data_IF_755416873346
#
_entry.id   IF_755416873346
#
_cell.length_a   1.000
_cell.length_b   1.000
_cell.length_c   1.000
_cell.angle_alpha   90.00
_cell.angle_beta   90.00
_cell.angle_gamma   90.00
#
_symmetry.space_group_name_H-M   'P 1'
#
loop_
_entity.id
_entity.type
_entity.pdbx_description
1 polymer ?
#
# COMPACT_ATOMS: atom_id res chain seq x y z
N UNK A 1 -32.12 -27.02 -12.07
CA UNK A 1 -31.53 -26.11 -11.74
C UNK A 1 -30.09 -25.46 -11.24
N UNK A 2 -29.25 -26.49 -11.46
CA UNK A 2 -27.62 -26.85 -11.38
C UNK A 2 -26.59 -25.90 -11.71
N UNK A 3 -27.15 -24.95 -13.05
CA UNK A 3 -26.51 -24.10 -12.90
C UNK A 3 -25.55 -23.46 -12.25
N UNK A 4 -24.28 -23.63 -11.79
CA UNK A 4 -23.68 -22.97 -11.14
C UNK A 4 -23.30 -21.26 -11.36
N UNK A 5 -24.07 -20.61 -10.34
CA UNK A 5 -24.41 -18.98 -11.05
C UNK A 5 -23.31 -18.54 -10.57
N UNK A 6 -22.01 -18.39 -11.99
CA UNK A 6 -20.79 -17.56 -11.69
C UNK A 6 -21.04 -16.36 -11.51
N UNK A 7 -22.44 -15.82 -12.09
CA UNK A 7 -21.99 -14.12 -11.69
C UNK A 7 -22.53 -13.95 -10.41
N UNK A 8 -22.53 -14.61 -9.72
CA UNK A 8 -22.59 -14.75 -8.27
C UNK A 8 -21.30 -14.15 -7.63
N UNK A 9 -20.16 -14.96 -8.22
CA UNK A 9 -18.87 -14.59 -7.43
C UNK A 9 -18.79 -13.00 -7.53
N UNK A 10 -18.97 -12.59 -8.77
CA UNK A 10 -18.98 -10.99 -8.94
C UNK A 10 -20.31 -10.36 -7.83
N UNK A 11 -21.39 -10.93 -8.58
CA UNK A 11 -22.44 -9.65 -7.95
C UNK A 11 -22.60 -9.73 -6.44
N UNK A 12 -22.12 -11.14 -6.16
CA UNK A 12 -21.93 -11.27 -4.39
C UNK A 12 -21.58 -10.12 -3.94
N UNK A 13 -20.28 -9.37 -4.54
CA UNK A 13 -19.45 -8.16 -3.88
C UNK A 13 -20.16 -7.22 -3.62
N UNK A 14 -21.51 -7.12 -4.06
CA UNK A 14 -22.18 -5.58 -4.43
C UNK A 14 -23.57 -5.36 -3.76
N UNK A 15 -24.09 -7.00 -2.67
CA UNK A 15 -24.96 -7.16 -1.86
C UNK A 15 -24.58 -7.14 -0.17
N UNK A 16 -24.89 -6.55 0.11
CA UNK A 16 -24.84 -6.23 1.44
C UNK A 16 -25.76 -6.84 2.45
N UNK A 17 -25.30 -7.75 3.70
CA UNK A 17 -26.50 -7.89 5.19
C UNK A 17 -27.36 -7.27 5.40
N UNK A 18 -26.99 -5.84 5.36
CA UNK A 18 -27.55 -4.92 6.56
C UNK A 18 -27.17 -3.67 6.54
N UNK A 19 -27.54 -2.23 6.85
CA UNK A 19 -26.59 -1.13 6.95
C UNK A 19 -25.68 -0.92 8.02
N UNK A 20 -25.37 -1.58 8.93
CA UNK A 20 -23.82 -1.66 9.37
C UNK A 20 -23.00 -2.30 8.77
N UNK A 21 -23.50 -3.04 7.96
CA UNK A 21 -22.31 -3.71 7.14
C UNK A 21 -21.78 -3.54 6.18
N UNK A 22 -22.74 -2.90 5.26
CA UNK A 22 -22.42 -1.68 4.18
C UNK A 22 -21.54 -0.40 4.60
N UNK A 23 -22.14 -0.08 5.91
CA UNK A 23 -20.93 0.94 6.71
C UNK A 23 -19.81 0.98 6.80
N UNK A 24 -19.71 -0.54 7.19
CA UNK A 24 -18.60 -0.65 7.74
C UNK A 24 -17.47 -1.23 6.52
N UNK A 25 -18.08 -1.51 5.15
CA UNK A 25 -17.05 -1.70 4.54
C UNK A 25 -16.97 -0.06 3.25
N UNK A 26 -17.72 1.01 3.36
CA UNK A 26 -17.34 1.99 2.93
C UNK A 26 -16.38 2.85 4.03
N UNK A 27 -16.86 2.71 5.13
CA UNK A 27 -15.43 3.15 5.95
C UNK A 27 -14.28 2.78 5.91
N UNK A 28 -13.66 1.72 6.00
CA UNK A 28 -12.76 0.76 5.42
C UNK A 28 -11.91 1.54 3.87
N UNK A 29 -13.03 1.42 3.14
CA UNK A 29 -12.95 1.99 1.92
C UNK A 29 -12.74 3.11 1.74
N UNK A 30 -12.90 4.40 2.78
CA UNK A 30 -13.01 5.89 2.70
C UNK A 30 -11.35 6.04 3.37
N UNK A 31 -11.20 5.07 4.55
CA UNK A 31 -9.49 5.48 5.10
C UNK A 31 -8.79 4.86 4.36
N UNK A 32 -9.17 3.60 4.42
CA UNK A 32 -7.95 3.12 3.56
C UNK A 32 -7.60 2.88 2.19
N UNK A 33 -8.88 2.59 1.40
CA UNK A 33 -8.90 2.63 -0.09
C UNK A 33 -8.48 3.70 -0.73
N UNK A 34 -8.99 4.66 -0.13
CA UNK A 34 -8.36 6.18 -0.77
C UNK A 34 -6.93 6.34 -0.75
N UNK A 35 -6.28 6.26 0.68
CA UNK A 35 -5.16 5.92 0.75
C UNK A 35 -3.98 5.41 0.04
N UNK A 36 -4.73 4.08 -0.46
CA UNK A 36 -3.92 2.90 -1.09
C UNK A 36 -3.94 3.22 -2.61
N UNK A 37 -5.38 3.87 -2.93
CA UNK A 37 -5.20 4.25 -4.56
C UNK A 37 -4.65 5.51 -4.53
N UNK A 38 -4.14 6.41 -3.78
CA UNK A 38 -3.53 7.98 -3.90
C UNK A 38 -1.55 7.22 -4.64
N UNK A 39 -1.75 5.89 -3.67
CA UNK A 39 -0.14 5.00 -3.90
C UNK A 39 -0.31 4.65 -5.30
N UNK A 40 -1.07 3.90 -5.74
CA UNK A 40 -0.94 2.85 -6.60
C UNK A 40 -1.86 3.05 -7.90
N UNK A 41 -2.53 4.11 -8.03
CA UNK A 41 -3.10 4.60 -9.45
C UNK A 41 -4.65 3.75 -9.29
N UNK A 42 -5.81 4.86 -9.39
CA UNK A 42 -7.11 4.16 -9.67
C UNK A 42 -6.83 2.80 -10.65
N UNK A 43 -6.02 2.77 -12.07
CA UNK A 43 -6.61 1.37 -12.24
C UNK A 43 -6.03 -0.10 -11.69
N UNK A 44 -4.65 -0.08 -10.86
CA UNK A 44 -4.24 -0.81 -10.07
C UNK A 44 -5.18 -1.37 -9.00
N UNK A 45 -5.78 -0.41 -8.00
CA UNK A 45 -6.41 -0.55 -7.34
C UNK A 45 -8.01 -0.81 -7.46
N UNK A 46 -8.33 -0.65 -8.90
CA UNK A 46 -9.71 -1.29 -9.58
C UNK A 46 -9.59 -2.78 -9.98
N UNK A 47 -8.17 -2.68 -10.63
CA UNK A 47 -7.98 -4.29 -10.84
C UNK A 47 -7.68 -5.45 -9.53
N UNK A 48 -7.08 -4.98 -8.11
CA UNK A 48 -6.43 -5.49 -7.28
C UNK A 48 -8.42 -6.16 -6.32
N UNK A 49 -9.21 -4.90 -6.57
CA UNK A 49 -10.11 -4.99 -5.79
C UNK A 49 -10.93 -5.97 -6.37
N UNK A 50 -11.28 -6.20 -7.48
CA UNK A 50 -12.15 -6.74 -8.22
C UNK A 50 -11.49 -8.25 -8.30
N UNK A 51 -10.10 -8.15 -8.67
CA UNK A 51 -9.93 -9.86 -8.64
C UNK A 51 -9.64 -10.21 -7.45
N UNK A 52 -9.59 -9.76 -6.60
CA UNK A 52 -9.24 -10.49 -5.00
C UNK A 52 -11.06 -10.50 -4.14
N UNK A 53 -11.92 -9.99 -4.73
CA UNK A 53 -13.10 -10.17 -4.61
C UNK A 53 -13.25 -11.26 -5.25
N UNK A 54 -13.39 -11.90 -6.38
CA UNK A 54 -13.44 -12.90 -6.61
C UNK A 54 -12.63 -13.76 -6.34
N UNK A 55 -11.96 -13.81 -5.96
CA UNK A 55 -10.81 -14.61 -5.30
C UNK A 55 -11.02 -15.10 -4.03
N UNK A 56 -11.35 -13.99 -3.52
CA UNK A 56 -11.67 -14.14 -1.80
C UNK A 56 -13.46 -15.08 -2.05
N UNK A 57 -14.10 -14.48 -3.03
CA UNK A 57 -15.68 -15.79 -3.48
C UNK A 57 -15.59 -17.49 -3.69
N UNK A 58 -14.27 -17.24 -4.63
CA UNK A 58 -14.07 -18.59 -4.94
C UNK A 58 -13.77 -19.32 -3.93
N UNK A 59 -12.41 -18.86 -2.94
CA UNK A 59 -11.84 -19.36 -1.72
C UNK A 59 -13.54 -19.60 -0.36
N UNK A 60 -14.27 -18.80 -0.39
CA UNK A 60 -15.46 -19.29 0.46
C UNK A 60 -16.09 -20.31 -0.20
N UNK A 61 -16.04 -20.74 -1.85
CA UNK A 61 -17.20 -21.61 -2.15
C UNK A 61 -16.32 -23.05 -2.28
N UNK A 62 -15.04 -22.51 -2.09
CA UNK A 62 -14.42 -24.10 -2.22
C UNK A 62 -14.71 -25.10 -0.62
N UNK A 63 -14.17 -23.47 0.14
CA UNK A 63 -14.89 -23.81 1.84
C UNK A 63 -16.28 -24.12 2.20
N UNK A 64 -17.01 -23.88 1.26
CA UNK A 64 -18.72 -24.43 1.63
C UNK A 64 -18.85 -24.89 0.99
N UNK A 65 -18.64 -25.90 0.06
CA UNK A 65 -18.78 -26.47 -1.28
C UNK A 65 -20.52 -27.23 -0.87
N UNK A 66 -20.66 -27.98 -0.09
CA UNK A 66 -22.22 -28.19 0.82
C UNK A 66 -22.76 -27.59 1.32
N UNK A 67 -22.70 -26.41 1.84
CA UNK A 67 -23.18 -25.60 2.47
C UNK A 67 -24.02 -24.64 2.03
N UNK A 68 -26.18 -24.39 2.28
CA UNK A 68 -26.41 -23.77 2.08
C UNK A 68 -26.23 -21.95 2.10
N UNK A 69 -24.67 -21.77 2.90
CA UNK A 69 -24.73 -20.25 3.56
C UNK A 69 -24.74 -19.88 2.40
N UNK A 70 -24.98 -18.37 2.35
CA UNK A 70 -24.98 -17.33 0.89
C UNK A 70 -23.61 -16.49 1.80
N UNK A 71 -22.73 -16.09 0.68
CA UNK A 71 -21.69 -14.69 0.57
C UNK A 71 -22.50 -13.52 -0.09
N UNK A 72 -22.35 -12.68 0.88
CA UNK A 72 -22.61 -11.16 0.34
C UNK A 72 -21.65 -10.20 0.87
N UNK A 73 -21.28 -9.22 0.30
CA UNK A 73 -20.52 -8.38 0.72
C UNK A 73 -19.15 -8.13 0.11
N UNK A 74 -18.68 -6.70 0.30
CA UNK A 74 -17.49 -6.21 -0.64
C UNK A 74 -16.24 -6.60 0.33
N UNK A 75 -16.32 -7.35 1.36
CA UNK A 75 -15.40 -7.26 2.23
C UNK A 75 -14.23 -8.08 2.08
N UNK A 76 -14.48 -9.48 1.28
CA UNK A 76 -13.27 -9.89 0.05
C UNK A 76 -12.18 -9.23 -0.35
N UNK A 77 -13.16 -8.43 -0.93
CA UNK A 77 -11.72 -6.95 -2.09
C UNK A 77 -11.53 -6.52 -1.09
N UNK A 78 -12.07 -5.77 0.16
CA UNK A 78 -11.72 -5.21 0.85
C UNK A 78 -10.50 -5.90 1.78
N UNK A 79 -10.93 -6.74 1.86
CA UNK A 79 -9.42 -7.54 2.42
C UNK A 79 -8.51 -7.91 1.51
N UNK A 80 -8.62 -7.98 0.54
CA UNK A 80 -7.58 -8.38 -0.58
C UNK A 80 -6.67 -6.50 -0.91
N UNK A 81 -7.21 -5.32 -0.83
CA UNK A 81 -6.88 -3.86 -0.63
C UNK A 81 -5.93 -3.93 0.74
N UNK A 82 -6.65 -4.43 1.66
CA UNK A 82 -5.60 -4.49 2.75
C UNK A 82 -4.82 -5.26 3.26
N UNK A 83 -4.36 -6.28 2.13
CA UNK A 83 -3.58 -7.14 2.04
C UNK A 83 -2.42 -6.77 0.59
N UNK A 84 -3.17 -6.04 0.07
CA UNK A 84 -2.15 -5.29 -0.99
C UNK A 84 -1.12 -4.58 -0.42
N UNK A 85 -2.10 -3.03 0.49
CA UNK A 85 -1.34 -1.94 0.73
C UNK A 85 -0.30 -2.87 2.24
N UNK A 86 -0.97 -3.75 2.72
CA UNK A 86 0.26 -4.17 3.92
C UNK A 86 0.98 -5.06 3.26
N UNK A 87 1.27 -5.72 1.83
CA UNK A 87 2.00 -6.00 1.11
C UNK A 87 3.28 -4.83 0.53
N UNK A 88 2.82 -3.69 0.16
CA UNK A 88 3.36 -3.08 -0.89
C UNK A 88 3.97 -1.59 0.16
N UNK A 89 3.43 -1.41 0.77
CA UNK A 89 3.76 -0.46 1.65
C UNK A 89 3.60 -0.70 3.71
N UNK A 90 4.43 -1.66 4.12
CA UNK A 90 4.18 -1.73 5.65
C UNK A 90 4.81 -0.70 6.31
N UNK A 91 5.65 0.04 6.05
CA UNK A 91 5.98 1.06 6.99
C UNK A 91 5.49 2.25 6.87
N UNK A 92 4.61 2.98 5.87
CA UNK A 92 3.92 4.22 5.49
C UNK A 92 2.44 4.34 6.65
N UNK A 93 2.67 5.78 6.90
CA UNK A 93 1.43 5.68 7.84
C UNK A 93 -0.08 6.21 7.09
N UNK A 94 -0.48 5.73 7.74
CA UNK A 94 -2.52 6.07 7.25
C UNK A 94 -3.22 6.68 8.82
N UNK A 95 -3.94 7.61 8.55
CA UNK A 95 -4.68 8.08 9.09
C UNK A 95 -5.98 7.38 9.33
N UNK A 96 -6.28 6.50 10.22
CA UNK A 96 -6.98 5.91 11.18
C UNK A 96 -8.11 6.38 11.81
N UNK A 97 -9.20 7.28 11.68
CA UNK A 97 -9.83 7.61 12.91
C UNK A 97 -11.06 6.70 12.81
N UNK A 98 -10.91 5.81 14.02
CA UNK A 98 -11.79 4.91 14.90
C UNK A 98 -12.76 6.07 15.53
N UNK A 99 -14.15 6.50 15.16
CA UNK A 99 -15.04 7.34 15.81
C UNK A 99 -15.56 6.69 17.30
N UNK A 100 -15.49 5.72 17.05
CA UNK A 100 -15.96 4.82 18.36
C UNK A 100 -15.34 4.98 19.56
N UNK A 101 -14.14 5.47 19.28
CA UNK A 101 -13.08 5.76 20.55
C UNK A 101 -12.70 6.68 21.44
N UNK A 102 -13.79 7.81 20.99
CA UNK A 102 -14.08 8.68 21.36
C UNK A 102 -12.92 10.46 20.57
N UNK A 103 -13.08 11.36 21.40
CA UNK A 103 -12.13 12.49 20.88
C UNK A 103 -10.54 11.99 21.35
N UNK A 104 -10.78 11.13 22.41
CA UNK A 104 -8.55 10.99 22.57
C UNK A 104 -7.96 9.98 21.44
N UNK A 105 -9.00 9.32 21.25
CA UNK A 105 -8.47 8.20 20.09
C UNK A 105 -8.21 9.21 18.61
N UNK A 106 -8.88 10.29 18.72
CA UNK A 106 -8.78 11.73 17.46
C UNK A 106 -7.55 11.57 17.52
N UNK A 107 -6.93 12.15 18.77
CA UNK A 107 -5.61 12.79 19.25
C UNK A 107 -4.30 12.35 18.87
N UNK A 108 -4.44 11.48 19.06
CA UNK A 108 -3.59 9.80 18.74
C UNK A 108 -2.91 9.36 17.53
N UNK A 109 -4.55 9.49 16.86
CA UNK A 109 -4.41 8.30 15.20
C UNK A 109 -3.98 9.66 14.70
N UNK A 110 -3.93 11.48 14.67
CA UNK A 110 -3.55 12.47 13.68
C UNK A 110 -1.74 12.50 13.26
N UNK A 111 -1.13 11.21 14.14
CA UNK A 111 0.11 11.21 14.24
C UNK A 111 0.15 10.08 13.02
N UNK A 112 -0.90 9.35 12.62
CA UNK A 112 -0.82 8.27 11.75
C UNK A 112 -0.05 6.68 12.37
N UNK A 113 -0.82 5.93 11.87
CA UNK A 113 -0.37 4.72 12.59
C UNK A 113 0.18 3.38 11.28
N UNK A 114 1.36 2.61 11.24
CA UNK A 114 1.95 2.21 9.84
C UNK A 114 0.82 1.28 9.96
N UNK A 115 0.75 0.92 8.27
CA UNK A 115 -0.30 0.14 7.68
C UNK A 115 -0.72 -0.89 7.84
N UNK A 116 0.42 -2.04 8.46
CA UNK A 116 0.28 -3.36 8.93
C UNK A 116 -0.27 -3.07 9.98
N UNK A 117 -0.17 -2.31 11.18
CA UNK A 117 -1.07 -2.24 12.31
C UNK A 117 -2.45 -1.82 11.91
N UNK A 118 -2.67 -1.03 11.34
CA UNK A 118 -3.92 -0.23 10.39
C UNK A 118 -4.42 -1.71 10.07
N UNK A 119 -3.70 -2.75 9.06
CA UNK A 119 -4.86 -3.43 8.94
C UNK A 119 -4.82 -4.90 9.27
N UNK A 120 -3.91 -4.98 10.62
CA UNK A 120 -3.68 -6.36 11.71
C UNK A 120 -5.51 -5.34 12.07
N UNK A 121 -5.43 -4.09 12.66
CA UNK A 121 -6.80 -4.01 13.67
C UNK A 121 -7.99 -3.63 12.76
N UNK A 122 -8.52 -3.38 11.82
CA UNK A 122 -9.13 -3.64 10.90
C UNK A 122 -9.75 -4.65 10.41
N UNK A 123 -8.77 -5.99 10.21
CA UNK A 123 -8.49 -7.31 9.81
C UNK A 123 -9.46 -8.01 11.25
N UNK A 124 -8.89 -7.56 12.50
CA UNK A 124 -9.27 -8.40 13.92
C UNK A 124 -10.43 -7.73 13.99
N UNK A 125 -11.22 -6.46 13.75
CA UNK A 125 -12.73 -5.83 14.47
C UNK A 125 -13.58 -6.58 13.09
N UNK A 126 -13.38 -6.44 12.19
CA UNK A 126 -14.29 -7.16 11.07
C UNK A 126 -14.29 -8.58 11.53
N UNK A 127 -13.42 -9.64 11.48
CA UNK A 127 -13.40 -10.73 12.05
C UNK A 127 -14.27 -11.53 13.32
N UNK A 128 -13.74 -9.81 14.53
CA UNK A 128 -14.98 -10.33 15.58
C UNK A 128 -16.49 -9.95 15.17
N UNK A 129 -16.50 -8.46 14.17
CA UNK A 129 -18.17 -8.42 14.26
C UNK A 129 -18.91 -9.48 13.75
N UNK A 130 -18.20 -10.24 12.68
CA UNK A 130 -18.82 -11.50 11.76
C UNK A 130 -18.85 -12.60 12.93
N UNK A 131 -17.82 -12.89 13.28
CA UNK A 131 -18.18 -13.86 14.32
C UNK A 131 -19.62 -13.44 15.68
N UNK A 132 -19.14 -11.90 15.97
CA UNK A 132 -20.61 -11.73 16.87
C UNK A 132 -22.01 -11.43 16.73
N UNK A 133 -21.72 -11.39 15.23
CA UNK A 133 -23.39 -11.45 14.32
C UNK A 133 -23.91 -13.04 13.96
N UNK A 134 -25.38 -12.04 14.67
CA UNK A 134 -26.46 -13.41 14.97
C UNK A 134 -26.84 -13.83 13.68
N UNK A 135 -26.40 -12.80 12.50
CA UNK A 135 -27.24 -13.23 10.84
C UNK A 135 -25.62 -13.91 10.44
N UNK A 136 -24.92 -14.39 10.51
CA UNK A 136 -23.74 -14.93 10.02
C UNK A 136 -23.31 -15.87 11.20
N UNK A 137 -24.04 -16.86 11.34
CA UNK A 137 -23.10 -17.72 12.59
C UNK A 137 -22.68 -18.71 12.21
N UNK A 138 -22.31 -18.99 10.43
CA UNK A 138 -21.26 -20.18 9.93
C UNK A 138 -19.82 -18.88 9.66
N UNK A 139 -18.83 -19.37 10.66
CA UNK A 139 -17.95 -18.88 10.43
C UNK A 139 -16.92 -19.15 9.14
N UNK A 140 -17.71 -18.88 8.22
CA UNK A 140 -17.07 -19.42 7.11
C UNK A 140 -16.66 -18.12 6.47
N UNK A 141 -17.48 -17.00 6.45
CA UNK A 141 -17.28 -15.99 5.95
C UNK A 141 -15.77 -15.22 5.76
N UNK A 142 -14.80 -16.01 7.05
CA UNK A 142 -13.79 -15.35 7.15
C UNK A 142 -12.72 -16.44 5.87
N UNK A 143 -13.21 -17.31 5.73
CA UNK A 143 -12.33 -17.96 4.22
C UNK A 143 -12.32 -16.90 2.90
N UNK A 144 -13.51 -15.94 3.00
CA UNK A 144 -13.35 -15.21 1.69
C UNK A 144 -12.68 -13.89 2.39
N UNK A 145 -12.44 -13.57 3.73
CA UNK A 145 -11.60 -12.84 3.96
C UNK A 145 -9.89 -12.67 3.98
N UNK A 146 -9.79 -14.14 4.19
CA UNK A 146 -8.03 -14.66 3.91
C UNK A 146 -8.05 -15.21 2.32
N UNK A 147 -9.11 -15.33 1.67
CA UNK A 147 -8.70 -16.09 0.16
C UNK A 147 -8.52 -13.97 -0.47
N UNK A 148 -9.71 -12.98 -0.20
CA UNK A 148 -8.81 -11.91 -0.70
C UNK A 148 -7.93 -11.14 -0.30
N UNK A 149 -7.47 -11.51 1.02
CA UNK A 149 -6.30 -10.92 1.93
C UNK A 149 -4.88 -11.27 0.98
N UNK A 150 -4.92 -13.15 1.09
CA UNK A 150 -3.71 -13.61 0.17
C UNK A 150 -3.54 -12.91 -1.26
N UNK A 151 -4.88 -13.31 -2.23
CA UNK A 151 -5.20 -12.88 -3.52
C UNK A 151 -4.26 -11.45 -3.44
N UNK A 152 -5.06 -10.35 -2.90
CA UNK A 152 -4.41 -9.03 -2.62
C UNK A 152 -3.11 -8.48 -2.20
N UNK A 153 -2.37 -9.90 -1.56
CA UNK A 153 -0.96 -9.36 -1.33
C UNK A 153 0.48 -10.20 -2.50
N UNK A 154 -0.43 -11.27 -2.92
CA UNK A 154 0.09 -11.89 -4.53
C UNK A 154 -0.03 -10.64 -5.70
N UNK A 155 -1.28 -10.39 -5.37
CA UNK A 155 -1.54 -9.14 -6.81
C UNK A 155 -0.50 -7.75 -6.87
N UNK A 156 -0.19 -7.31 -5.07
CA UNK A 156 0.65 -6.19 -4.81
C UNK A 156 2.28 -6.77 -5.29
N UNK A 157 2.36 -7.63 -5.10
CA UNK A 157 3.41 -8.21 -5.61
C UNK A 157 3.79 -8.46 -6.61
N UNK A 158 3.10 -8.61 -7.65
CA UNK A 158 2.96 -8.71 -9.10
C UNK A 158 2.77 -7.15 -9.86
N UNK A 159 1.87 -6.14 -9.19
CA UNK A 159 1.48 -5.56 -10.03
C UNK A 159 2.00 -4.04 -9.55
N UNK A 160 2.53 -3.96 -8.49
CA UNK A 160 3.63 -2.89 -8.05
C UNK A 160 4.95 -2.67 -7.82
N UNK A 161 5.39 -2.58 -8.90
CA UNK A 161 7.10 -1.80 -8.84
C UNK A 161 7.06 -1.25 -7.72
N UNK A 162 8.30 -1.12 -6.77
CA UNK A 162 8.78 -0.93 -5.82
C UNK A 162 9.64 -0.05 -6.44
N UNK A 163 9.47 1.74 -6.81
CA UNK A 163 10.63 2.25 -7.18
C UNK A 163 11.87 2.58 -6.29
N UNK A 164 12.79 1.95 -7.27
CA UNK A 164 14.42 1.34 -6.36
C UNK A 164 15.09 3.24 -5.73
N UNK A 165 14.07 4.30 -6.23
CA UNK A 165 14.93 5.33 -6.37
C UNK A 165 14.90 5.79 -4.47
N UNK A 166 14.07 4.99 -3.54
CA UNK A 166 14.31 5.14 -2.58
C UNK A 166 15.38 5.30 -1.46
N UNK A 167 16.17 4.18 -1.88
CA UNK A 167 17.19 3.20 -1.57
C UNK A 167 18.74 4.63 -1.53
N UNK A 168 18.65 4.39 -2.72
CA UNK A 168 20.06 5.44 -3.43
C UNK A 168 20.04 6.70 -2.80
N UNK A 169 19.04 7.41 -2.37
CA UNK A 169 19.00 8.50 -2.08
C UNK A 169 19.78 8.81 -0.17
N UNK A 170 19.08 7.71 0.53
CA UNK A 170 19.86 7.39 1.73
C UNK A 170 21.05 7.70 2.16
N UNK A 171 21.95 6.66 0.98
CA UNK A 171 23.02 6.62 1.35
C UNK A 171 24.37 8.18 1.00
N UNK A 172 23.81 8.86 0.85
CA UNK A 172 24.46 9.74 0.26
C UNK A 172 24.54 10.93 1.36
N UNK A 173 24.11 10.95 2.50
CA UNK A 173 24.60 11.39 3.54
C UNK A 173 26.14 11.45 4.17
N UNK A 174 26.34 10.06 3.47
CA UNK A 174 28.36 9.77 3.63
C UNK A 174 28.60 10.38 2.58
N UNK A 175 28.30 10.91 0.90
CA UNK A 175 28.83 11.87 0.41
C UNK A 175 28.91 13.35 0.09
N UNK A 176 29.56 14.07 0.04
CA UNK A 176 29.85 15.65 0.16
C UNK A 176 29.56 15.75 -0.95
N UNK A 177 28.23 16.31 -1.29
CA UNK A 177 27.46 16.62 -2.57
C UNK A 177 28.77 17.87 -3.10
N UNK A 178 28.82 18.89 -2.17
CA UNK A 178 29.65 20.06 -3.02
C UNK A 178 30.56 19.79 -4.01
N UNK A 179 30.98 18.39 -3.91
CA UNK A 179 32.52 18.00 -4.34
C UNK A 179 32.36 17.76 -6.19
N UNK A 180 31.29 17.28 -6.39
CA UNK A 180 30.22 17.00 -6.97
C UNK A 180 29.72 17.77 -7.97
N UNK A 181 29.58 19.22 -7.11
CA UNK A 181 29.01 20.23 -8.18
C UNK A 181 29.66 21.29 -8.88
N UNK A 182 29.39 21.73 -9.99
CA UNK A 182 30.38 22.30 -10.74
C UNK A 182 29.89 23.51 -11.68
N UNK A 183 28.24 23.72 -11.29
CA UNK A 183 27.53 24.87 -12.19
C UNK A 183 27.67 25.68 -10.76
N UNK A 184 26.75 26.70 -10.96
CA UNK A 184 26.29 27.77 -9.75
C UNK A 184 24.84 27.19 -9.70
N UNK A 185 23.93 26.63 -10.27
CA UNK A 185 22.49 25.87 -10.51
C UNK A 185 22.76 24.58 -9.20
N UNK A 186 23.89 24.04 -9.88
CA UNK A 186 24.11 22.53 -9.17
C UNK A 186 24.53 23.27 -7.69
N UNK A 187 25.51 24.21 -7.69
CA UNK A 187 25.72 24.14 -5.90
C UNK A 187 24.32 24.90 -5.22
N UNK A 188 23.49 25.76 -5.73
CA UNK A 188 22.29 25.98 -4.95
C UNK A 188 21.88 24.95 -4.52
N UNK A 189 21.26 23.82 -5.68
CA UNK A 189 20.32 22.72 -5.25
C UNK A 189 21.06 21.96 -4.12
N UNK A 190 22.44 22.18 -3.90
CA UNK A 190 23.31 21.16 -2.74
C UNK A 190 22.59 22.03 -1.58
N UNK A 191 22.91 23.59 -1.25
CA UNK A 191 22.34 24.48 -0.40
C UNK A 191 20.95 23.91 0.18
N UNK A 192 20.24 23.94 -1.25
CA UNK A 192 18.77 23.17 -0.88
C UNK A 192 18.63 21.77 -0.17
N UNK A 193 19.12 21.00 -0.61
CA UNK A 193 19.25 20.01 -0.18
C UNK A 193 19.78 20.13 1.35
N UNK A 194 20.69 20.61 1.95
CA UNK A 194 21.30 20.79 3.51
C UNK A 194 20.32 21.49 4.21
N UNK A 195 19.50 22.57 3.72
CA UNK A 195 18.37 22.95 4.45
C UNK A 195 17.12 22.77 4.66
N UNK A 196 16.46 21.55 3.51
CA UNK A 196 15.50 20.90 3.90
C UNK A 196 15.00 20.08 4.73
N UNK A 197 14.04 20.72 5.44
CA UNK A 197 13.68 19.90 6.89
C UNK A 197 12.57 18.88 6.30
N UNK A 198 12.19 19.04 5.06
CA UNK A 198 11.06 17.59 5.16
C UNK A 198 11.55 16.96 4.18
N UNK A 199 11.87 15.38 4.46
CA UNK A 199 12.46 13.90 3.96
C UNK A 199 12.71 14.16 2.43
N UNK A 200 10.92 13.94 2.36
CA UNK A 200 10.52 13.94 1.40
C UNK A 200 11.17 15.26 -0.03
N UNK A 201 11.24 16.47 0.24
CA UNK A 201 11.12 17.33 -0.67
C UNK A 201 13.02 17.14 -1.11
N UNK A 202 13.70 17.15 0.66
CA UNK A 202 15.14 16.85 0.35
C UNK A 202 15.90 15.57 -0.55
N UNK A 203 14.60 14.37 -0.85
CA UNK A 203 14.74 13.53 -1.75
C UNK A 203 14.71 13.81 -2.81
N UNK A 204 13.66 14.26 -3.29
CA UNK A 204 13.82 14.80 -4.66
C UNK A 204 14.50 15.84 -5.50
N UNK A 205 15.35 16.90 -4.28
CA UNK A 205 15.90 17.45 -5.05
C UNK A 205 17.83 16.56 -4.80
N UNK A 206 17.51 15.75 -4.22
CA UNK A 206 18.59 14.81 -4.05
C UNK A 206 18.98 13.69 -5.57
N UNK A 207 17.75 13.63 -6.02
CA UNK A 207 17.49 12.45 -6.94
C UNK A 207 17.56 13.54 -8.40
N UNK A 208 17.22 14.92 -8.66
CA UNK A 208 17.38 16.03 -9.57
C UNK A 208 18.88 16.25 -9.75
N UNK A 209 19.77 16.63 -8.20
CA UNK A 209 20.88 16.60 -8.28
C UNK A 209 21.70 15.45 -9.26
N UNK A 210 21.44 14.52 -9.16
CA UNK A 210 21.83 13.45 -9.96
C UNK A 210 21.41 13.40 -11.01
N UNK A 211 20.31 13.46 -11.46
CA UNK A 211 20.38 13.74 -13.58
C UNK A 211 20.77 14.82 -13.59
N UNK A 212 22.03 16.01 -13.08
CA UNK A 212 22.17 17.04 -13.80
C UNK A 212 23.78 16.62 -13.68
N UNK A 213 24.67 16.26 -12.35
CA UNK A 213 25.92 15.80 -12.35
C UNK A 213 26.06 14.53 -13.42
N UNK A 214 27.42 15.09 -13.63
CA UNK A 214 28.34 14.29 -14.16
C UNK A 214 29.78 13.60 -13.87
N UNK A 215 30.21 13.02 -14.62
CA UNK A 215 31.73 12.66 -13.62
C UNK A 215 32.83 13.70 -13.93
N UNK A 216 33.35 14.22 -13.17
CA UNK A 216 34.35 15.81 -13.59
C UNK A 216 35.76 15.57 -13.93
N UNK A 217 35.88 13.94 -13.99
CA UNK A 217 37.38 13.64 -14.52
C UNK A 217 37.13 12.89 -16.62
N UNK A 218 35.85 12.27 -16.44
CA UNK A 218 35.26 12.25 -18.07
C UNK A 218 34.10 12.25 -18.59
N UNK A 219 33.66 13.62 -17.94
CA UNK A 219 31.67 13.41 -17.72
C UNK A 219 31.20 12.58 -18.18
N UNK A 220 31.52 10.99 -18.18
CA UNK A 220 30.84 9.87 -17.87
C UNK A 220 29.41 9.99 -16.93
N UNK A 221 28.41 8.95 -17.06
CA UNK A 221 27.76 8.98 -16.06
C UNK A 221 28.33 8.08 -14.47
N UNK A 222 27.55 8.81 -13.57
CA UNK A 222 27.92 8.36 -12.17
C UNK A 222 26.98 7.34 -11.44
N UNK A 223 27.38 6.09 -11.30
CA UNK A 223 26.57 5.68 -10.23
C UNK A 223 26.29 5.76 -9.05
N UNK A 224 25.69 5.49 -8.02
CA UNK A 224 25.49 6.11 -6.74
C UNK A 224 25.68 4.86 -6.03
N UNK A 225 26.76 4.23 -5.24
CA UNK A 225 26.46 3.33 -4.37
C UNK A 225 26.58 3.30 -2.81
N UNK A 226 26.11 3.00 -1.83
CA UNK A 226 26.29 2.81 -0.31
C UNK A 226 28.13 2.78 -0.14
N UNK A 227 29.13 2.29 -1.09
CA UNK A 227 30.36 2.53 -0.70
C UNK A 227 30.69 4.00 -1.60
N UNK A 228 30.11 5.24 -1.65
CA UNK A 228 29.95 6.21 -2.43
C UNK A 228 29.94 6.17 -4.07
N UNK A 229 30.51 7.33 -4.51
CA UNK A 229 29.99 7.48 -6.06
C UNK A 229 31.06 6.77 -7.13
N UNK A 230 31.16 6.28 -7.90
CA UNK A 230 31.63 5.73 -8.73
C UNK A 230 31.36 5.94 -10.52
N UNK A 231 32.39 6.51 -11.01
CA UNK A 231 32.37 6.52 -12.34
C UNK A 231 32.29 5.20 -13.66
N UNK A 232 31.58 4.74 -14.20
CA UNK A 232 31.47 3.06 -14.93
C UNK A 232 32.72 3.67 -16.52
N UNK A 233 32.61 4.99 -16.81
CA UNK A 233 33.85 5.00 -18.20
C UNK A 233 34.99 5.25 -17.55
N UNK A 234 35.31 5.62 -16.18
CA UNK A 234 37.04 6.23 -15.92
C UNK A 234 37.65 5.90 -14.41
N UNK A 235 36.63 4.95 -14.12
CA UNK A 235 36.79 4.35 -12.43
C UNK A 235 36.83 5.62 -11.27
N UNK A 236 36.87 6.86 -11.58
CA UNK A 236 36.82 7.53 -10.34
C UNK A 236 35.31 7.11 -9.27
N UNK A 237 36.17 7.49 -8.17
CA UNK A 237 35.60 7.10 -6.57
C UNK A 237 35.84 8.11 -5.45
N UNK A 238 34.42 8.24 -4.61
CA UNK A 238 33.88 9.51 -3.70
C UNK A 238 33.19 9.14 -2.70
#
# INVERSE_FOLDING_TARGET
>A
DYIPKLFTLFTSMFVHAGYFHILGNILVLFFIGIAFEQRVESRRFLTIYLTAGVCGAITFSLANWDSPTLLVGASGAIFGILGAFAAAYPRDRVIMPLPFLGIWAIALMRRGIRVVYAVLIFAGIETLLVFLSPYMQDNTAHFAHLGGLVSGMILAMLLIKKEQGYTTVDYLDTVNLETLAETPEQHEMVERIKNERIPEVRRLWVARFMETVRCPRCGGPLDFTKKGVVCRNCGFRR
#
